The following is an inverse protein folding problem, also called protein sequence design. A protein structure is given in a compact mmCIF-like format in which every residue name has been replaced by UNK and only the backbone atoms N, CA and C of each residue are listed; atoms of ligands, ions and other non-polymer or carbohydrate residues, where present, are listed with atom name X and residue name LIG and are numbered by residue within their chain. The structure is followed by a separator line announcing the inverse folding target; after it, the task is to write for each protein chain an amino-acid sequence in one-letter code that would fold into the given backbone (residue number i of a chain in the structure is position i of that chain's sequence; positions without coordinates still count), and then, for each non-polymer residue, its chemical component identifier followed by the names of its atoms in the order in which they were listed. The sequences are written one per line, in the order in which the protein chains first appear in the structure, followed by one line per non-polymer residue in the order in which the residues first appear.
data_IF_997263090630
#
_entry.id   IF_997263090630
#
_cell.length_a   1.000
_cell.length_b   1.000
_cell.length_c   1.000
_cell.angle_alpha   90.00
_cell.angle_beta   90.00
_cell.angle_gamma   90.00
#
_symmetry.space_group_name_H-M   'P 1'
#
loop_
_entity.id
_entity.type
_entity.pdbx_description
1 polymer ?
#
# COMPACT_ATOMS: atom_id res chain seq x y z
N UNK A 1 6.48 7.86 17.88
CA UNK A 1 5.77 8.95 17.00
C UNK A 1 4.74 8.49 16.54
N UNK A 2 4.63 7.39 15.87
CA UNK A 2 3.99 6.97 15.03
C UNK A 2 4.00 5.29 15.10
N UNK A 3 2.51 4.64 15.29
CA UNK A 3 2.49 3.44 15.31
C UNK A 3 1.34 2.96 14.09
N UNK A 4 2.02 1.73 13.91
CA UNK A 4 1.49 1.25 12.37
C UNK A 4 0.97 0.04 12.91
N UNK A 5 -0.04 -0.37 12.54
CA UNK A 5 -0.62 -2.10 12.05
C UNK A 5 -0.85 -2.36 10.72
N UNK A 6 -0.07 -3.53 10.45
CA UNK A 6 -0.55 -4.18 9.01
C UNK A 6 -0.76 -5.40 9.51
N UNK A 7 -1.93 -6.02 8.62
CA UNK A 7 -2.57 -6.75 9.00
C UNK A 7 -1.99 -8.22 7.86
N UNK A 8 -2.65 -9.51 7.73
CA UNK A 8 -1.87 -9.99 6.93
C UNK A 8 -2.44 -9.91 5.62
N UNK A 9 -3.11 -9.41 5.13
CA UNK A 9 -2.72 -8.77 3.82
C UNK A 9 -2.06 -7.96 3.79
N UNK A 10 -0.93 -7.38 4.11
CA UNK A 10 0.06 -6.50 4.13
C UNK A 10 -0.67 -5.12 3.90
N UNK A 11 -1.68 -4.75 4.36
CA UNK A 11 -2.32 -3.18 4.24
C UNK A 11 -2.32 -2.77 5.43
N UNK A 12 -2.46 -1.19 5.79
CA UNK A 12 -1.97 -0.81 6.73
C UNK A 12 -3.37 -1.00 7.52
N UNK A 13 -4.13 -1.00 8.05
CA UNK A 13 -5.15 -0.64 9.30
C UNK A 13 -5.35 0.14 10.53
N UNK A 14 -4.31 0.67 10.84
CA UNK A 14 -3.93 1.47 11.86
C UNK A 14 -2.64 2.42 11.61
N UNK A 15 -2.40 3.73 11.42
CA UNK A 15 -1.58 4.66 11.49
C UNK A 15 -1.71 5.58 12.52
N UNK A 16 -1.38 5.28 14.05
CA UNK A 16 -2.18 5.75 15.29
C UNK A 16 -0.57 7.16 15.28
N UNK A 17 -1.52 8.36 15.25
CA UNK A 17 -0.19 9.51 15.44
C UNK A 17 -0.56 9.28 17.50
N UNK A 18 1.09 9.20 17.89
CA UNK A 18 0.90 9.18 19.12
C UNK A 18 1.16 10.59 20.13
N UNK A 19 1.33 11.48 19.33
CA UNK A 19 1.61 12.78 19.95
C UNK A 19 0.38 13.89 19.59
N UNK A 20 -0.87 13.27 18.60
CA UNK A 20 -2.01 13.65 18.87
C UNK A 20 -3.09 13.21 19.01
N UNK A 21 -2.71 11.91 19.55
CA UNK A 21 -3.32 11.12 19.89
C UNK A 21 -4.66 10.81 18.94
N UNK A 22 -4.86 10.50 17.94
CA UNK A 22 -5.42 10.28 17.01
C UNK A 22 -5.18 9.43 16.06
N UNK A 23 -6.39 8.25 15.39
CA UNK A 23 -6.08 7.22 14.45
C UNK A 23 -5.94 8.34 12.94
N UNK A 24 -5.35 8.24 11.93
CA UNK A 24 -5.32 8.58 10.98
C UNK A 24 -5.73 7.84 9.49
N UNK A 25 -6.25 6.47 9.41
CA UNK A 25 -6.95 5.82 8.96
C UNK A 25 -8.32 5.82 9.17
N UNK A 26 -9.23 6.25 8.02
CA UNK A 26 -10.14 6.19 8.22
C UNK A 26 -10.89 4.97 9.39
N UNK A 27 -12.03 4.45 9.77
CA UNK A 27 -12.82 3.45 9.98
C UNK A 27 -13.53 2.94 8.91
N UNK A 28 -12.47 1.24 9.04
CA UNK A 28 -12.98 0.51 8.31
C UNK A 28 -12.10 0.34 6.61
N UNK A 29 -11.54 1.91 6.59
CA UNK A 29 -10.69 2.03 5.72
C UNK A 29 -8.87 1.00 5.61
N UNK A 30 -8.12 1.18 4.74
CA UNK A 30 -6.96 0.94 4.73
C UNK A 30 -6.39 1.37 4.18
N UNK A 31 -4.60 1.90 4.61
CA UNK A 31 -3.79 2.46 3.58
C UNK A 31 -2.74 1.05 2.80
N UNK A 32 -1.59 1.44 2.09
CA UNK A 32 -1.12 0.76 0.92
C UNK A 32 -1.88 -0.83 0.26
N UNK A 33 -3.42 -0.05 -0.09
CA UNK A 33 -3.84 -0.81 -0.95
C UNK A 33 -3.25 -0.31 -2.90
N UNK A 34 -2.72 -1.50 -3.35
CA UNK A 34 -2.35 -1.65 -4.78
C UNK A 34 -3.54 -1.65 -5.21
N UNK A 35 -4.39 -0.82 -6.04
CA UNK A 35 -5.01 -0.86 -7.14
C UNK A 35 -4.59 -1.08 -8.61
N UNK A 36 -5.25 -2.24 -9.68
CA UNK A 36 -4.72 -1.95 -10.87
C UNK A 36 -6.10 -1.19 -11.44
N UNK A 37 -5.33 -0.22 -12.48
CA UNK A 37 -6.86 0.26 -13.11
C UNK A 37 -6.32 -0.34 -14.57
N UNK A 38 -7.75 -1.02 -15.51
CA UNK A 38 -6.96 -1.01 -16.91
C UNK A 38 -7.04 0.49 -17.51
N UNK A 39 -5.81 0.93 -18.31
CA UNK A 39 -5.73 1.70 -19.58
C UNK A 39 -6.23 1.39 -20.48
N UNK A 40 -7.33 1.77 -20.89
CA UNK A 40 -7.29 1.49 -22.63
C UNK A 40 -7.79 2.41 -22.77
N UNK A 41 -6.92 3.55 -23.56
CA UNK A 41 -7.40 4.64 -24.34
C UNK A 41 -8.23 4.81 -25.05
N UNK A 42 -8.73 5.61 -25.65
CA UNK A 42 -9.99 5.60 -26.71
C UNK A 42 -9.31 6.21 -27.94
N UNK A 43 -8.37 6.80 -28.06
CA UNK A 43 -7.62 7.54 -28.85
C UNK A 43 -6.33 7.75 -28.51
N UNK A 44 -5.27 7.34 -29.72
CA UNK A 44 -3.94 7.09 -28.95
C UNK A 44 -3.19 6.60 -27.86
N UNK A 45 -2.47 6.04 -27.45
CA UNK A 45 -1.72 4.69 -26.72
C UNK A 45 -0.63 6.01 -25.94
N UNK A 46 0.07 6.06 -24.87
CA UNK A 46 0.62 6.73 -23.93
C UNK A 46 0.66 8.19 -23.67
N UNK A 47 -0.92 8.88 -24.16
CA UNK A 47 -0.44 10.16 -24.17
C UNK A 47 -1.79 10.66 -22.84
N UNK A 48 -3.14 10.27 -23.24
CA UNK A 48 -4.39 10.10 -22.33
C UNK A 48 -4.43 9.18 -21.09
N UNK A 49 -5.16 9.63 -20.14
CA UNK A 49 -5.52 8.96 -18.68
C UNK A 49 -7.08 9.30 -18.28
N UNK A 50 -7.83 8.52 -19.24
CA UNK A 50 -9.23 8.82 -19.80
C UNK A 50 -10.08 8.73 -18.34
N UNK A 51 -10.75 9.37 -17.92
CA UNK A 51 -11.48 9.48 -16.22
C UNK A 51 -12.13 7.73 -15.83
N UNK A 52 -12.61 7.06 -17.11
CA UNK A 52 -13.39 5.67 -17.35
C UNK A 52 -12.63 4.86 -16.55
N UNK A 53 -10.97 4.91 -16.62
CA UNK A 53 -10.48 4.06 -15.79
C UNK A 53 -11.01 3.73 -14.50
N UNK A 54 -11.89 4.59 -13.48
CA UNK A 54 -11.74 4.73 -12.17
C UNK A 54 -12.96 3.21 -12.55
N UNK A 55 -13.66 3.33 -12.91
CA UNK A 55 -14.98 2.40 -12.94
C UNK A 55 -14.91 1.25 -12.85
N UNK A 56 -13.21 0.88 -13.39
CA UNK A 56 -12.92 -1.06 -12.83
C UNK A 56 -11.88 -0.95 -12.23
N UNK A 57 -11.35 -0.93 -11.34
CA UNK A 57 -10.69 -1.17 -10.06
C UNK A 57 -10.61 -2.92 -9.78
N UNK A 58 -9.18 -3.45 -9.56
CA UNK A 58 -9.08 -4.77 -8.83
C UNK A 58 -7.96 -4.11 -7.82
N UNK A 59 -8.80 -4.66 -6.76
CA UNK A 59 -7.85 -4.48 -5.11
C UNK A 59 -6.60 -4.92 -5.09
N UNK A 60 -5.60 -5.32 -5.13
CA UNK A 60 -4.62 -6.55 -4.50
C UNK A 60 -4.51 -6.73 -3.45
N UNK A 61 -5.53 -7.30 -3.10
CA UNK A 61 -5.92 -8.07 -1.48
C UNK A 61 -5.07 -8.93 -1.19
N UNK A 62 -4.08 -9.90 -1.98
CA UNK A 62 -4.06 -10.91 -1.89
C UNK A 62 -2.47 -10.83 -1.55
N UNK A 63 -2.04 -11.76 -0.36
CA UNK A 63 -0.14 -11.31 -0.76
C UNK A 63 0.37 -12.64 -0.79
N UNK A 64 1.47 -12.84 -1.41
CA UNK A 64 2.19 -14.35 -1.01
C UNK A 64 3.25 -14.38 -0.16
N UNK A 65 3.39 -13.02 0.35
CA UNK A 65 4.25 -12.87 1.91
C UNK A 65 3.76 -11.24 2.83
N UNK A 66 3.99 -11.82 4.17
CA UNK A 66 4.41 -10.34 4.68
C UNK A 66 5.19 -11.03 5.71
N UNK A 67 6.23 -10.41 6.28
CA UNK A 67 7.32 -11.10 6.59
C UNK A 67 8.72 -9.55 7.53
N UNK A 68 8.66 -9.47 8.28
CA UNK A 68 9.44 -8.26 8.72
C UNK A 68 10.52 -8.87 8.08
N UNK A 69 11.43 -7.24 7.94
CA UNK A 69 12.67 -6.97 7.38
C UNK A 69 13.90 -7.64 8.30
N UNK A 70 15.19 -7.79 7.80
CA UNK A 70 16.41 -7.78 8.71
C UNK A 70 16.67 -6.93 9.62
N UNK A 71 16.03 -5.42 9.17
CA UNK A 71 16.55 -4.68 9.86
C UNK A 71 15.92 -4.40 11.36
N UNK A 72 14.66 -4.82 11.26
CA UNK A 72 13.65 -5.00 12.61
C UNK A 72 13.06 -3.52 12.81
N UNK A 73 12.76 -2.90 11.69
CA UNK A 73 12.06 -1.39 11.59
C UNK A 73 11.30 -1.95 9.98
N UNK A 74 11.28 -2.71 9.23
CA UNK A 74 10.25 -2.90 8.04
C UNK A 74 9.83 -4.11 8.24
N UNK A 75 9.09 -4.14 6.96
CA UNK A 75 7.88 -4.93 6.83
C UNK A 75 7.78 -5.16 5.65
N UNK A 76 8.10 -6.88 4.26
CA UNK A 76 8.31 -7.11 3.36
C UNK A 76 7.13 -7.23 3.25
N UNK A 77 6.23 -6.88 1.92
CA UNK A 77 4.67 -7.42 1.32
C UNK A 77 4.92 -7.54 -0.40
N UNK A 78 4.89 -8.85 -0.57
CA UNK A 78 4.93 -9.52 -1.49
C UNK A 78 3.25 -9.83 -2.23
N UNK A 79 3.31 -9.11 -3.57
CA UNK A 79 1.92 -9.83 -4.52
C UNK A 79 2.39 -10.38 -5.69
N UNK A 80 1.71 -11.43 -6.15
CA UNK A 80 1.53 -11.47 -7.86
C UNK A 80 0.59 -11.03 -8.15
N UNK A 81 0.24 -10.88 -9.36
CA UNK A 81 -1.42 -10.35 -10.05
C UNK A 81 -0.91 -10.77 -11.49
N UNK A 82 -1.77 -11.37 -12.51
CA UNK A 82 -1.50 -12.20 -13.89
C UNK A 82 -0.14 -12.93 -13.75
N UNK A 83 0.77 -11.99 -14.66
CA UNK A 83 2.24 -12.66 -14.98
C UNK A 83 3.29 -11.81 -14.34
N UNK A 84 2.64 -10.30 -13.68
CA UNK A 84 3.59 -9.63 -12.32
C UNK A 84 3.97 -10.15 -11.00
N UNK A 85 4.65 -9.56 -10.74
CA UNK A 85 5.06 -9.33 -9.25
C UNK A 85 5.86 -8.36 -9.14
N UNK A 86 5.60 -7.57 -7.64
CA UNK A 86 5.61 -6.25 -6.82
C UNK A 86 6.14 -6.98 -5.55
N UNK A 87 6.81 -5.96 -5.14
CA UNK A 87 7.79 -6.15 -3.61
C UNK A 87 7.48 -4.59 -3.07
N UNK A 88 7.17 -4.58 -2.01
CA UNK A 88 6.95 -3.30 -1.09
C UNK A 88 7.76 -3.51 0.30
N UNK A 89 8.66 -2.70 0.34
CA UNK A 89 9.16 -2.22 2.09
C UNK A 89 8.64 -1.06 2.17
N UNK A 90 7.48 -1.78 3.91
CA UNK A 90 7.07 -0.61 4.54
C UNK A 90 8.50 0.05 6.07
N UNK A 91 9.11 0.88 5.82
CA UNK A 91 10.20 0.98 7.06
C UNK A 91 9.61 1.92 8.10
N UNK A 92 9.60 2.30 9.33
CA UNK A 92 9.46 2.97 10.01
C UNK A 92 10.76 3.10 10.72
N UNK A 93 11.52 3.59 10.13
CA UNK A 93 12.80 4.61 11.23
C UNK A 93 12.14 4.73 12.74
N UNK A 94 13.56 4.43 13.69
CA UNK A 94 13.09 4.94 15.17
C UNK A 94 13.44 6.54 15.23
N UNK A 95 12.57 6.95 15.55
CA UNK A 95 12.21 8.42 16.02
C UNK A 95 11.62 9.40 14.79
N UNK A 96 11.39 8.43 13.65
CA UNK A 96 10.87 9.28 12.86
C UNK A 96 9.36 9.36 13.07
N UNK A 97 8.61 10.12 12.29
CA UNK A 97 6.93 10.06 12.39
C UNK A 97 6.43 9.75 10.80
N UNK A 98 7.34 9.75 10.38
CA UNK A 98 6.65 9.13 8.28
C UNK A 98 7.10 7.59 8.61
N UNK A 99 5.98 6.76 7.47
CA UNK A 99 6.11 5.82 7.08
C UNK A 99 6.70 5.43 5.79
N UNK A 100 7.87 5.07 5.53
CA UNK A 100 8.23 4.98 4.06
C UNK A 100 7.97 3.90 3.47
N UNK A 101 7.58 4.01 2.02
CA UNK A 101 7.30 2.76 1.36
C UNK A 101 8.16 3.01 -0.26
N UNK A 102 8.79 1.58 -0.40
CA UNK A 102 9.78 1.15 -1.26
C UNK A 102 8.61 0.21 -2.47
N UNK A 103 8.84 0.15 -3.58
CA UNK A 103 8.11 -0.88 -4.37
C UNK A 103 8.92 -0.72 -5.82
#
# INVERSE_FOLDING_TARGET
LLRVEIDERGLIVSAYDITADRETIAPGGAGNLLQLHPDFPNMWDAWDVDEFYRHTVTDLTDADEVAPGEDGASVRIVRSFGSSRVTQVLTLAPGERRLEVDT
#
